data_IF_246045232895
#
_entry.id   IF_246045232895
#
_cell.length_a   1.000
_cell.length_b   1.000
_cell.length_c   1.000
_cell.angle_alpha   90.00
_cell.angle_beta   90.00
_cell.angle_gamma   90.00
#
_symmetry.space_group_name_H-M   'P 1'
#
loop_
_entity.id
_entity.type
_entity.pdbx_description
1 polymer ?
#
# COMPACT_ATOMS: atom_id res chain seq x y z
N UNK A 1 11.26 21.02 -10.14
CA UNK A 1 11.57 19.75 -10.23
C UNK A 1 11.56 19.27 -9.64
N UNK A 2 10.84 18.60 -9.17
CA UNK A 2 11.40 17.26 -7.99
C UNK A 2 12.40 16.43 -8.24
N UNK A 3 13.40 16.57 -7.16
CA UNK A 3 14.34 16.02 -7.35
C UNK A 3 14.57 14.52 -6.61
N UNK A 4 14.41 13.43 -7.46
CA UNK A 4 14.94 12.00 -7.28
C UNK A 4 15.95 11.33 -7.27
N UNK A 5 16.22 11.01 -6.29
CA UNK A 5 17.60 10.47 -5.50
C UNK A 5 17.58 8.86 -6.41
N UNK A 6 17.55 8.83 -7.70
CA UNK A 6 17.29 7.38 -8.25
C UNK A 6 18.78 6.67 -7.53
N UNK A 7 19.91 7.45 -8.15
CA UNK A 7 21.10 6.54 -7.62
C UNK A 7 21.59 6.49 -6.24
N UNK A 8 20.90 6.50 -5.05
CA UNK A 8 21.16 6.44 -3.89
C UNK A 8 19.99 5.45 -3.96
N UNK A 9 18.63 5.55 -4.45
CA UNK A 9 17.53 4.35 -3.86
C UNK A 9 18.26 2.87 -4.96
N UNK A 10 19.24 3.22 -5.80
CA UNK A 10 19.65 2.11 -6.49
C UNK A 10 20.93 1.52 -6.00
N UNK A 11 21.95 2.32 -5.29
CA UNK A 11 22.66 1.94 -4.23
C UNK A 11 22.52 1.18 -2.98
N UNK A 12 21.20 1.51 -2.56
CA UNK A 12 20.75 0.79 -0.94
C UNK A 12 19.91 -0.44 -1.19
N UNK A 13 19.44 -1.07 -2.77
CA UNK A 13 18.59 -1.65 -3.05
C UNK A 13 19.49 -3.03 -3.84
N UNK A 14 20.18 -2.50 -4.88
CA UNK A 14 20.74 -3.43 -6.34
C UNK A 14 21.17 -4.46 -5.49
N UNK A 15 21.93 -4.79 -4.25
CA UNK A 15 22.29 -5.57 -3.41
C UNK A 15 21.33 -6.63 -3.18
N UNK A 16 19.76 -6.21 -2.89
CA UNK A 16 19.13 -6.81 -1.98
C UNK A 16 18.29 -7.59 -3.29
N UNK A 17 18.42 -6.57 -4.27
CA UNK A 17 17.37 -7.31 -5.46
C UNK A 17 18.11 -7.44 -7.15
N UNK A 18 19.31 -7.88 -7.44
CA UNK A 18 20.03 -8.38 -8.57
C UNK A 18 19.43 -7.86 -9.74
N UNK A 19 19.84 -6.75 -10.65
CA UNK A 19 18.74 -6.14 -12.08
C UNK A 19 18.13 -5.51 -11.35
N UNK A 20 17.68 -4.73 -10.80
CA UNK A 20 17.05 -3.65 -9.82
C UNK A 20 17.44 -2.28 -10.89
N UNK A 21 16.54 -1.85 -11.40
CA UNK A 21 16.54 -0.74 -11.95
C UNK A 21 15.60 0.38 -11.55
N UNK A 22 15.65 1.84 -11.54
CA UNK A 22 14.83 3.08 -11.33
C UNK A 22 14.82 3.49 -12.51
N UNK A 23 13.34 3.73 -12.89
CA UNK A 23 13.21 4.70 -13.49
C UNK A 23 12.09 6.25 -13.17
N UNK A 24 12.19 6.88 -13.67
CA UNK A 24 10.96 8.13 -13.12
C UNK A 24 10.80 9.02 -14.70
N UNK A 25 9.56 8.62 -15.01
CA UNK A 25 8.85 9.75 -15.74
C UNK A 25 7.86 10.55 -15.24
N UNK A 26 7.82 11.75 -16.30
CA UNK A 26 7.45 12.97 -15.80
C UNK A 26 5.84 12.77 -15.77
N UNK A 27 5.21 11.80 -16.48
CA UNK A 27 3.29 11.02 -16.71
C UNK A 27 3.33 9.89 -17.07
N UNK A 28 2.81 9.31 -17.25
CA UNK A 28 1.99 7.86 -17.77
C UNK A 28 0.53 7.82 -17.17
N UNK A 29 -0.15 7.16 -17.67
CA UNK A 29 -1.55 6.68 -17.08
C UNK A 29 -1.30 5.54 -15.80
N UNK A 30 -1.26 4.95 -15.48
CA UNK A 30 -0.81 4.01 -14.44
C UNK A 30 0.73 3.62 -14.23
N UNK A 31 1.32 3.71 -13.24
CA UNK A 31 2.48 2.78 -13.18
C UNK A 31 1.96 1.79 -12.86
N UNK A 32 1.09 0.73 -12.47
CA UNK A 32 0.70 -0.26 -12.27
C UNK A 32 0.30 -0.85 -13.53
N UNK A 33 -0.25 0.04 -14.02
CA UNK A 33 -0.85 -0.36 -15.63
C UNK A 33 0.10 -0.89 -16.32
N UNK A 34 1.37 0.31 -16.40
CA UNK A 34 2.72 -0.15 -16.93
C UNK A 34 3.06 -1.52 -17.03
N UNK A 35 3.40 -1.57 -15.42
CA UNK A 35 3.96 -2.94 -15.33
C UNK A 35 3.42 -3.94 -15.60
N UNK A 36 1.74 -4.40 -15.72
CA UNK A 36 0.96 -5.07 -16.02
C UNK A 36 1.00 -5.12 -17.73
N UNK A 37 1.21 -4.14 -18.52
CA UNK A 37 1.51 -4.44 -19.74
C UNK A 37 3.32 -4.83 -19.83
N UNK A 38 4.18 -4.74 -19.14
CA UNK A 38 5.59 -5.22 -19.07
C UNK A 38 5.32 -6.84 -19.37
N UNK A 39 4.75 -7.53 -17.88
CA UNK A 39 4.74 -8.32 -17.58
C UNK A 39 4.44 -9.26 -18.69
N UNK A 40 2.98 -9.00 -19.17
CA UNK A 40 2.30 -9.27 -20.67
C UNK A 40 3.25 -9.48 -22.03
N UNK A 41 4.63 -8.74 -22.50
CA UNK A 41 5.70 -8.64 -22.99
C UNK A 41 6.52 -9.32 -22.19
N UNK A 42 6.34 -10.18 -21.26
CA UNK A 42 7.62 -11.21 -20.83
C UNK A 42 8.79 -10.10 -19.86
N UNK A 43 8.58 -9.45 -20.03
CA UNK A 43 9.68 -8.02 -18.84
C UNK A 43 9.41 -8.23 -17.25
N UNK A 44 10.01 -9.16 -16.95
CA UNK A 44 10.12 -9.04 -15.00
C UNK A 44 11.21 -8.43 -14.58
N UNK A 45 12.05 -8.19 -14.95
CA UNK A 45 13.35 -7.56 -14.32
C UNK A 45 12.94 -7.00 -12.81
N UNK A 46 13.46 -6.77 -11.65
CA UNK A 46 12.92 -5.52 -10.59
C UNK A 46 13.16 -4.78 -11.05
N UNK A 47 12.30 -3.84 -11.27
CA UNK A 47 12.10 -2.29 -11.28
C UNK A 47 11.08 -1.22 -10.85
N UNK A 48 12.04 -0.12 -10.30
CA UNK A 48 11.31 0.73 -9.77
C UNK A 48 10.75 1.76 -11.19
N UNK A 49 9.51 1.89 -10.77
CA UNK A 49 8.62 2.92 -11.36
C UNK A 49 8.33 3.98 -10.87
N UNK A 50 8.49 5.38 -10.63
CA UNK A 50 8.39 6.49 -10.68
C UNK A 50 7.43 7.48 -11.55
N UNK A 51 5.97 8.09 -11.23
CA UNK A 51 5.72 8.96 -12.03
C UNK A 51 5.45 10.72 -11.24
N UNK A 52 5.54 11.48 -11.94
CA UNK A 52 4.98 12.57 -11.36
C UNK A 52 3.88 12.86 -11.47
N UNK A 53 3.52 12.72 -12.09
CA UNK A 53 1.72 12.48 -12.33
C UNK A 53 0.95 11.09 -13.23
N UNK A 54 0.37 10.89 -12.71
CA UNK A 54 -0.42 9.29 -13.08
C UNK A 54 -1.95 10.16 -13.98
N UNK A 55 -2.28 10.43 -15.16
CA UNK A 55 -3.58 10.54 -15.62
C UNK A 55 -4.81 9.70 -15.47
N UNK A 56 -4.51 8.48 -15.48
CA UNK A 56 -5.59 7.37 -15.19
C UNK A 56 -5.12 6.75 -13.62
N UNK A 57 -4.86 6.99 -12.84
CA UNK A 57 -4.22 6.00 -11.45
C UNK A 57 -5.23 5.48 -10.71
N UNK A 58 -5.17 4.48 -10.67
CA UNK A 58 -5.81 3.11 -10.05
C UNK A 58 -5.75 2.77 -8.66
N UNK A 59 -7.00 2.79 -7.93
CA UNK A 59 -6.84 1.77 -6.54
C UNK A 59 -7.93 0.42 -6.56
N UNK A 60 -8.33 -0.03 -5.80
CA UNK A 60 -8.96 -1.65 -5.53
C UNK A 60 -10.14 -0.83 -5.93
N UNK A 61 -10.94 -2.00 -6.73
CA UNK A 61 -12.10 -2.50 -7.16
C UNK A 61 -12.52 -0.97 -8.31
N UNK A 62 -10.84 -0.63 -8.87
CA UNK A 62 -11.56 0.49 -10.09
C UNK A 62 -11.47 1.97 -9.47
N UNK A 63 -11.63 1.69 -8.14
CA UNK A 63 -11.79 3.67 -7.76
C UNK A 63 -10.61 4.32 -8.32
N UNK A 64 -10.55 5.69 -9.06
CA UNK A 64 -9.46 6.57 -8.85
C UNK A 64 -8.37 6.66 -8.20
N UNK A 65 -7.16 6.93 -8.64
CA UNK A 65 -6.45 7.36 -7.93
C UNK A 65 -5.84 8.98 -8.24
N UNK A 66 -5.64 9.46 -7.40
CA UNK A 66 -5.38 11.38 -8.00
C UNK A 66 -4.22 11.68 -7.54
N UNK A 67 -3.08 12.21 -8.24
CA UNK A 67 -1.78 12.16 -8.17
C UNK A 67 -1.62 13.62 -9.09
N UNK A 68 -0.28 14.26 -8.42
CA UNK A 68 0.33 15.64 -8.94
C UNK A 68 1.16 15.83 -8.49
N UNK A 69 2.59 16.58 -9.63
CA UNK A 69 3.81 16.65 -9.61
C UNK A 69 4.22 17.51 -8.19
N UNK A 70 4.18 16.95 -7.17
CA UNK A 70 5.03 17.70 -5.79
C UNK A 70 4.23 17.53 -4.92
N UNK A 71 3.15 16.66 -4.96
CA UNK A 71 1.70 16.94 -3.83
C UNK A 71 1.45 15.16 -3.64
N UNK A 72 2.15 14.12 -4.26
CA UNK A 72 1.99 12.76 -4.25
C UNK A 72 3.15 12.20 -4.49
N UNK A 73 3.66 11.54 -4.00
CA UNK A 73 4.36 10.24 -4.33
C UNK A 73 3.75 9.08 -4.46
N UNK A 74 4.16 8.93 -6.23
CA UNK A 74 3.04 7.62 -6.82
C UNK A 74 4.09 6.73 -7.10
N UNK A 75 4.21 5.25 -7.29
CA UNK A 75 5.34 4.77 -7.85
C UNK A 75 4.35 3.32 -7.51
N UNK A 76 5.39 2.12 -8.55
CA UNK A 76 5.27 0.49 -9.07
C UNK A 76 6.45 0.28 -8.07
N UNK A 77 6.53 -0.34 -7.71
CA UNK A 77 7.65 -1.71 -7.65
C UNK A 77 6.95 -3.22 -8.38
N UNK A 78 7.74 -3.06 -9.24
CA UNK A 78 7.54 -5.19 -10.03
C UNK A 78 8.47 -6.07 -10.00
N UNK A 79 8.63 -7.40 -9.49
CA UNK A 79 9.36 -8.12 -9.10
C UNK A 79 9.23 -9.48 -9.75
N UNK A 80 10.06 -10.73 -9.88
CA UNK A 80 9.62 -11.65 -9.63
C UNK A 80 9.71 -11.83 -8.42
N UNK A 81 8.43 -12.87 -8.14
CA UNK A 81 7.90 -12.85 -6.46
C UNK A 81 6.87 -14.23 -6.31
N UNK A 82 6.86 -15.03 -5.36
CA UNK A 82 6.65 -16.37 -5.96
C UNK A 82 6.69 -16.99 -3.92
N UNK A 83 5.52 -16.40 -3.61
CA UNK A 83 5.09 -16.98 -2.02
C UNK A 83 4.26 -17.80 -1.95
N UNK A 84 4.41 -18.98 -1.01
CA UNK A 84 3.43 -19.88 -0.66
C UNK A 84 2.44 -19.59 -0.57
N UNK A 85 1.73 -18.43 0.33
CA UNK A 85 0.30 -17.45 0.31
C UNK A 85 0.93 -16.68 0.20
N UNK A 86 -0.16 -15.41 -0.65
CA UNK A 86 0.17 -13.98 -0.71
C UNK A 86 -1.00 -13.50 0.04
N UNK A 87 -1.82 -13.69 1.05
CA UNK A 87 -2.20 -13.18 1.92
C UNK A 87 -1.33 -12.85 3.03
N UNK A 88 -2.05 -11.08 2.79
CA UNK A 88 -1.76 -10.48 3.70
C UNK A 88 -0.55 -9.60 3.28
N UNK A 89 0.34 -9.80 2.25
CA UNK A 89 1.14 -9.28 1.89
C UNK A 89 1.14 -7.68 1.62
N UNK A 90 -0.31 -6.87 1.17
CA UNK A 90 -0.66 -5.83 1.69
C UNK A 90 -0.69 -5.37 2.92
N UNK A 91 -0.73 -5.90 3.53
CA UNK A 91 -0.44 -5.26 5.15
C UNK A 91 1.13 -5.43 5.78
N UNK A 92 1.81 -6.01 5.39
CA UNK A 92 3.40 -6.29 5.45
C UNK A 92 3.84 -4.80 4.27
N UNK A 93 3.39 -4.43 3.25
CA UNK A 93 3.63 -3.70 2.50
C UNK A 93 3.49 -2.40 3.03
N UNK A 94 2.39 -2.07 3.75
CA UNK A 94 1.61 -1.32 4.31
C UNK A 94 2.46 -1.09 5.74
N UNK A 95 3.13 -2.01 6.31
CA UNK A 95 3.71 -2.06 8.19
C UNK A 95 5.19 -1.48 7.54
N UNK A 96 6.05 -1.97 6.29
CA UNK A 96 7.04 -1.15 5.74
C UNK A 96 7.09 0.00 5.76
N UNK A 97 6.10 0.80 4.77
CA UNK A 97 5.70 1.79 4.56
C UNK A 97 5.94 3.05 5.71
N UNK A 98 4.62 2.35 6.53
CA UNK A 98 4.47 3.36 8.01
C UNK A 98 5.55 3.39 8.85
N UNK A 99 6.43 2.19 9.33
CA UNK A 99 7.25 2.12 10.18
C UNK A 99 8.57 2.72 9.57
N UNK A 100 9.25 2.96 8.19
CA UNK A 100 10.13 3.88 7.62
C UNK A 100 9.68 5.36 7.62
N UNK A 101 8.51 5.87 7.86
CA UNK A 101 8.19 7.34 7.39
C UNK A 101 8.05 7.71 8.72
N UNK A 102 6.78 7.27 9.56
CA UNK A 102 6.78 7.57 10.68
C UNK A 102 5.77 7.13 11.74
N UNK A 103 6.35 7.38 13.31
CA UNK A 103 5.48 6.34 14.39
C UNK A 103 3.85 6.24 14.33
N UNK A 104 3.45 7.56 14.12
CA UNK A 104 2.12 7.92 14.24
C UNK A 104 1.61 7.18 12.66
N UNK A 105 2.05 6.80 11.70
CA UNK A 105 1.19 5.86 10.48
C UNK A 105 0.38 4.77 10.88
N UNK A 106 -0.88 4.69 11.00
CA UNK A 106 -1.60 4.02 11.09
C UNK A 106 -1.99 3.53 10.01
N UNK A 107 -2.62 1.91 10.27
CA UNK A 107 -2.86 0.88 8.95
C UNK A 107 -4.32 0.73 9.51
N UNK A 108 -4.96 0.63 8.39
CA UNK A 108 -6.48 0.63 8.03
C UNK A 108 -6.59 -0.79 7.05
N UNK A 109 -6.85 -1.52 7.27
CA UNK A 109 -6.85 -2.79 6.62
C UNK A 109 -8.26 -2.99 5.03
N UNK A 110 -8.01 -3.39 4.51
CA UNK A 110 -6.98 -4.18 3.89
C UNK A 110 -5.61 -3.09 2.86
N UNK A 111 -5.47 -1.94 2.53
CA UNK A 111 -4.69 -1.74 2.10
C UNK A 111 -4.12 -0.11 2.26
N UNK A 112 -4.87 0.77 3.21
CA UNK A 112 -4.78 2.00 3.42
C UNK A 112 -3.10 2.45 4.74
N UNK A 113 -3.31 3.55 3.92
CA UNK A 113 -2.17 4.33 5.24
C UNK A 113 -2.87 5.12 6.01
N UNK A 114 -3.03 5.39 7.18
CA UNK A 114 -3.99 6.31 7.97
C UNK A 114 -3.48 7.04 9.16
N UNK A 115 -3.70 8.45 8.88
CA UNK A 115 -3.40 9.14 9.90
C UNK A 115 -4.54 9.93 11.08
N UNK A 116 -4.99 10.25 12.10
CA UNK A 116 -6.04 10.43 12.58
C UNK A 116 -7.63 10.57 11.74
N UNK A 117 -8.01 9.39 11.22
CA UNK A 117 -8.95 8.79 11.00
C UNK A 117 -8.95 9.68 9.11
N UNK A 118 -7.92 9.99 8.71
CA UNK A 118 -7.97 10.42 7.21
C UNK A 118 -7.14 9.44 6.78
N UNK A 119 -7.24 9.59 5.47
CA UNK A 119 -6.29 8.49 4.20
C UNK A 119 -5.22 9.01 3.80
N UNK A 120 -4.11 8.84 4.06
CA UNK A 120 -2.72 9.24 3.90
C UNK A 120 -2.13 8.66 2.43
N UNK A 121 -2.41 7.22 2.56
CA UNK A 121 -1.84 6.68 1.14
C UNK A 121 -2.90 5.27 0.66
N UNK A 122 -2.72 4.71 -0.61
CA UNK A 122 -2.30 3.21 -0.51
C UNK A 122 -2.18 2.78 -1.44
N UNK A 123 -2.30 1.12 -1.05
CA UNK A 123 -1.47 0.44 -1.58
C UNK A 123 -2.25 -0.24 -2.51
N UNK A 124 -1.57 -0.56 -3.93
CA UNK A 124 -2.42 -1.65 -4.88
C UNK A 124 -1.46 -2.65 -5.26
N UNK A 125 -1.88 -4.44 -4.89
CA UNK A 125 -1.16 -5.25 -5.51
C UNK A 125 -1.51 -5.71 -6.64
N UNK A 126 -1.17 -6.08 -7.85
CA UNK A 126 -1.36 -6.98 -8.84
C UNK A 126 -0.29 -8.07 -8.88
N UNK A 127 -0.47 -9.61 -9.64
CA UNK A 127 0.09 -10.31 -10.08
C UNK A 127 -0.32 -10.52 -11.57
N UNK A 128 1.17 -11.35 -11.96
CA UNK A 128 0.93 -11.80 -13.46
C UNK A 128 1.56 -12.79 -13.40
N UNK A 129 1.24 -13.89 -14.37
CA UNK A 129 1.89 -15.16 -14.32
C UNK A 129 1.89 -15.02 -15.92
N UNK A 130 3.27 -14.78 -16.37
CA UNK A 130 3.81 -15.14 -18.01
C UNK A 130 4.48 -16.23 -17.94
N UNK A 131 4.35 -17.29 -19.22
CA UNK A 131 5.41 -18.57 -19.13
C UNK A 131 5.86 -18.94 -17.68
N UNK A 132 5.17 -19.21 -16.79
CA UNK A 132 5.09 -19.74 -16.02
C UNK A 132 6.24 -19.47 -14.50
N UNK A 133 6.53 -17.87 -15.16
CA UNK A 133 7.22 -16.94 -13.97
C UNK A 133 5.70 -16.00 -13.67
N UNK A 134 6.12 -16.13 -12.26
CA UNK A 134 5.10 -15.42 -11.58
C UNK A 134 5.44 -13.83 -10.90
N UNK A 135 4.81 -12.96 -11.37
CA UNK A 135 5.75 -11.24 -10.97
C UNK A 135 4.32 -10.40 -9.99
N UNK A 136 4.76 -9.71 -8.94
CA UNK A 136 4.06 -8.75 -8.26
C UNK A 136 4.47 -7.64 -8.89
N UNK A 137 2.98 -6.87 -8.79
CA UNK A 137 3.28 -5.00 -9.54
C UNK A 137 3.00 -4.57 -7.85
N UNK A 138 3.50 -4.10 -6.94
CA UNK A 138 3.35 -3.05 -5.78
C UNK A 138 3.06 -1.97 -5.93
N UNK A 139 1.83 -1.54 -6.03
CA UNK A 139 1.68 0.28 -6.37
C UNK A 139 1.27 0.55 -5.18
N UNK A 140 2.20 2.00 -4.39
CA UNK A 140 2.09 3.09 -3.56
C UNK A 140 1.83 4.38 -3.78
N UNK A 141 0.65 4.71 -3.38
CA UNK A 141 0.13 6.37 -3.42
C UNK A 141 0.14 7.18 -1.82
N UNK A 142 1.06 7.80 -2.01
CA UNK A 142 1.02 8.51 -0.79
C UNK A 142 0.60 10.09 -1.04
N UNK A 143 -0.07 10.78 -0.24
CA UNK A 143 0.04 12.31 -0.17
C UNK A 143 1.23 12.84 0.37
N UNK A 144 1.34 13.66 -0.10
CA UNK A 144 2.79 14.42 0.32
C UNK A 144 2.63 16.02 1.11
N UNK A 145 1.54 16.50 0.45
CA UNK A 145 1.13 17.83 0.63
C UNK A 145 -0.59 17.75 0.80
N UNK A 146 -1.13 18.34 1.63
CA UNK A 146 -2.59 18.57 1.98
C UNK A 146 -2.99 19.06 0.46
N UNK A 147 -4.48 18.40 0.22
CA UNK A 147 -5.11 18.01 -0.86
C UNK A 147 -6.72 18.26 -0.41
N UNK A 148 -7.59 18.68 -1.42
CA UNK A 148 -9.00 19.29 -0.99
C UNK A 148 -9.44 17.89 -0.93
N UNK A 149 -10.79 17.73 -0.04
CA UNK A 149 -11.69 16.26 0.29
C UNK A 149 -12.37 16.54 -0.64
N UNK A 150 -12.90 17.50 -1.82
CA UNK A 150 -14.20 17.09 -2.24
C UNK A 150 -14.21 16.05 -3.32
N UNK A 151 -15.37 15.22 -3.59
CA UNK A 151 -15.38 14.15 -3.93
C UNK A 151 -14.83 13.05 -3.77
N UNK A 152 -14.01 12.90 -2.68
CA UNK A 152 -13.48 12.38 -1.63
C UNK A 152 -14.49 11.28 -0.41
N UNK A 153 -14.74 9.96 0.05
CA UNK A 153 -15.05 9.40 0.93
C UNK A 153 -14.89 8.93 1.94
N UNK A 154 -13.41 9.43 2.21
CA UNK A 154 -12.36 9.98 3.40
C UNK A 154 -11.61 10.93 3.24
N UNK A 155 -11.82 11.94 4.58
CA UNK A 155 -11.04 12.87 4.08
C UNK A 155 -9.52 12.45 3.84
N UNK A 156 -8.68 13.22 3.55
CA UNK A 156 -7.27 13.00 2.83
C UNK A 156 -6.34 13.53 3.99
N UNK A 157 -5.78 12.81 4.12
CA UNK A 157 -4.13 13.48 5.35
C UNK A 157 -3.14 13.33 4.28
N UNK A 158 -1.72 14.35 5.05
CA UNK A 158 -0.97 14.15 4.26
C UNK A 158 0.50 13.93 4.98
N UNK A 159 1.74 13.76 4.21
CA UNK A 159 2.79 12.83 4.92
C UNK A 159 3.15 14.47 5.56
N UNK A 160 3.46 16.02 5.56
CA UNK A 160 3.78 17.05 5.26
C UNK A 160 3.05 17.33 6.91
N UNK A 161 2.09 16.99 6.96
CA UNK A 161 1.53 16.87 8.66
C UNK A 161 2.09 16.42 9.66
N UNK A 162 2.67 15.20 9.11
CA UNK A 162 3.79 14.62 10.31
C UNK A 162 5.41 14.65 10.21
N UNK A 163 5.84 14.93 8.86
CA UNK A 163 7.04 15.36 8.72
C UNK A 163 7.26 16.25 7.58
N UNK A 164 7.35 17.26 8.30
CA UNK A 164 7.09 18.80 7.74
C UNK A 164 8.15 19.17 6.34
N UNK A 165 9.24 18.64 6.16
CA UNK A 165 10.24 18.96 5.26
C UNK A 165 10.15 17.34 4.30
N UNK A 166 8.88 16.74 4.44
CA UNK A 166 8.84 15.57 3.20
C UNK A 166 8.63 16.09 2.04
N UNK A 167 9.68 15.26 1.10
CA UNK A 167 9.16 15.77 -0.10
C UNK A 167 8.47 14.28 -1.14
N UNK A 168 8.37 13.81 -1.98
CA UNK A 168 7.83 12.92 -2.62
C UNK A 168 9.62 11.57 -2.43
N UNK A 169 10.25 12.69 -3.10
CA UNK A 169 11.78 11.62 -3.38
C UNK A 169 12.14 11.47 -2.30
N UNK A 170 12.07 12.13 -1.10
CA UNK A 170 12.99 11.66 0.41
C UNK A 170 12.04 10.81 1.00
N UNK A 171 10.74 10.82 1.25
CA UNK A 171 9.82 9.91 1.37
C UNK A 171 10.17 8.27 0.53
N UNK A 172 10.57 8.23 -0.34
CA UNK A 172 10.71 7.39 -1.36
C UNK A 172 12.16 6.65 -1.31
N UNK A 173 13.31 7.11 -0.78
CA UNK A 173 14.36 7.35 -0.11
C UNK A 173 14.39 6.30 0.65
N UNK A 174 14.10 7.14 2.18
CA UNK A 174 13.35 6.42 3.15
C UNK A 174 12.99 5.05 3.06
N UNK A 175 11.95 5.16 2.71
CA UNK A 175 11.19 3.88 2.32
C UNK A 175 11.50 2.38 1.58
N UNK A 176 12.47 2.91 0.83
CA UNK A 176 12.48 2.04 -0.36
C UNK A 176 13.45 0.60 0.11
N UNK A 177 14.49 0.58 1.14
CA UNK A 177 15.45 -0.34 1.58
C UNK A 177 14.29 -1.59 2.50
N UNK A 178 13.40 -0.77 3.54
CA UNK A 178 12.88 -1.94 4.28
C UNK A 178 11.74 -2.36 3.64
N UNK A 179 10.94 -1.72 2.78
CA UNK A 179 9.76 -2.16 1.47
C UNK A 179 10.53 -3.46 1.18
N UNK A 180 11.70 -3.49 0.36
CA UNK A 180 12.64 -4.79 0.14
C UNK A 180 12.94 -5.88 0.62
N UNK A 181 13.16 -5.50 2.16
CA UNK A 181 13.58 -6.17 2.64
C UNK A 181 12.61 -7.47 3.39
N UNK A 182 11.82 -6.22 3.99
CA UNK A 182 9.91 -6.66 3.58
C UNK A 182 9.22 -7.52 2.95
N UNK A 183 9.81 -7.79 1.29
CA UNK A 183 8.91 -8.21 0.33
C UNK A 183 10.08 -9.23 0.62
N UNK A 184 11.35 -9.93 0.41
CA UNK A 184 12.29 -10.86 0.73
C UNK A 184 11.87 -11.76 1.73
N UNK A 185 11.59 -11.36 3.12
CA UNK A 185 10.95 -12.00 4.10
C UNK A 185 9.55 -12.54 4.44
N UNK A 186 8.67 -11.63 3.60
CA UNK A 186 7.75 -12.29 3.30
C UNK A 186 7.33 -13.29 2.31
N UNK A 187 8.03 -13.21 1.22
CA UNK A 187 8.30 -14.50 0.45
C UNK A 187 8.33 -15.99 1.04
N UNK A 188 9.44 -15.68 1.98
CA UNK A 188 9.60 -16.99 2.41
C UNK A 188 9.15 -17.20 3.80
N UNK A 189 8.15 -16.37 5.30
CA UNK A 189 7.56 -16.46 5.66
C UNK A 189 6.09 -16.12 5.79
N UNK A 190 5.95 -15.25 4.86
CA UNK A 190 4.47 -14.93 4.80
C UNK A 190 4.20 -14.02 5.75
N UNK A 191 3.33 -13.40 6.36
CA UNK A 191 2.83 -12.64 7.51
C UNK A 191 2.40 -13.05 8.74
N UNK A 192 2.50 -14.45 9.33
CA UNK A 192 2.51 -14.42 10.28
C UNK A 192 3.52 -13.49 11.59
N UNK A 193 5.16 -13.17 10.59
CA UNK A 193 5.52 -12.49 11.97
C UNK A 193 5.60 -11.36 12.53
N UNK A 194 4.64 -10.77 11.08
CA UNK A 194 4.17 -9.28 11.19
C UNK A 194 3.29 -8.80 12.18
N UNK A 195 2.66 -9.94 12.22
CA UNK A 195 1.32 -9.92 12.80
C UNK A 195 1.31 -9.24 14.34
N UNK A 196 1.92 -9.45 15.07
CA UNK A 196 2.15 -8.50 16.14
C UNK A 196 2.78 -7.10 16.23
N UNK A 197 3.84 -6.53 14.95
CA UNK A 197 3.98 -5.67 14.78
C UNK A 197 2.81 -4.38 14.07
N UNK A 198 1.99 -5.36 12.98
CA UNK A 198 0.74 -4.96 12.48
C UNK A 198 -0.33 -4.51 13.63
N UNK A 199 -0.34 -4.94 14.51
CA UNK A 199 -1.55 -4.96 15.53
C UNK A 199 -0.93 -3.57 16.20
N UNK A 200 0.04 -3.30 16.35
CA UNK A 200 -0.01 -2.12 17.37
C UNK A 200 -0.30 -0.88 16.35
N UNK A 201 -0.07 -0.99 15.10
CA UNK A 201 -0.63 0.36 14.06
C UNK A 201 -1.74 -0.35 13.43
N UNK A 202 -2.62 -0.89 14.11
CA UNK A 202 -4.36 -1.06 13.08
C UNK A 202 -5.56 -0.38 13.62
N UNK A 203 -5.55 0.81 13.20
CA UNK A 203 -6.26 1.57 13.07
C UNK A 203 -7.57 0.84 13.59
N UNK A 204 -8.15 0.09 13.31
CA UNK A 204 -9.79 -0.30 13.24
C UNK A 204 -10.10 -1.66 14.19
N UNK A 205 -8.87 -2.09 15.31
CA UNK A 205 -8.77 -2.75 16.21
C UNK A 205 -9.82 -2.09 17.45
N UNK A 206 -10.38 -2.90 17.90
CA UNK A 206 -11.45 -2.69 18.82
C UNK A 206 -12.84 -1.83 18.46
N UNK A 207 -12.37 -1.25 17.14
CA UNK A 207 -13.69 -0.67 16.80
C UNK A 207 -14.84 -1.09 16.01
N UNK A 208 -16.26 -0.65 16.13
CA UNK A 208 -16.77 -0.96 14.96
C UNK A 208 -17.76 -0.21 13.58
N UNK A 209 -17.77 -1.68 12.99
CA UNK A 209 -17.30 -0.88 11.82
C UNK A 209 -18.76 -1.99 10.78
N UNK A 210 -18.68 -1.68 9.57
CA UNK A 210 -19.56 -2.36 8.31
C UNK A 210 -18.44 -2.32 6.97
N UNK A 211 -18.87 -3.46 6.27
CA UNK A 211 -18.29 -4.05 5.66
C UNK A 211 -19.28 -3.43 4.03
N UNK A 212 -18.50 -3.35 3.21
CA UNK A 212 -19.24 -3.29 1.78
C UNK A 212 -20.39 -4.66 1.33
N UNK A 213 -19.95 -5.32 1.88
CA UNK A 213 -21.14 -6.81 1.69
C UNK A 213 -22.50 -6.74 2.74
N UNK A 214 -22.46 -5.69 3.96
CA UNK A 214 -23.74 -5.88 4.38
C UNK A 214 -23.09 -6.18 6.08
N UNK A 215 -21.99 -6.62 6.31
CA UNK A 215 -21.88 -6.93 7.36
C UNK A 215 -21.19 -6.24 8.34
N UNK A 216 -21.32 -6.07 9.77
CA UNK A 216 -21.69 -4.99 11.30
C UNK A 216 -21.16 -5.74 12.01
N UNK A 217 -19.67 -5.21 13.09
CA UNK A 217 -19.58 -5.84 14.27
C UNK A 217 -18.28 -5.12 14.56
N UNK A 218 -17.78 -6.07 15.46
CA UNK A 218 -16.37 -5.51 16.17
C UNK A 218 -14.88 -5.93 15.64
N UNK A 219 -14.09 -4.75 15.38
CA UNK A 219 -13.00 -5.81 14.69
C UNK A 219 -12.09 -6.09 15.87
N UNK A 220 -11.66 -7.58 15.82
CA UNK A 220 -10.81 -8.43 16.90
C UNK A 220 -9.10 -8.07 16.57
N UNK A 221 -8.78 -7.38 14.99
CA UNK A 221 -7.75 -7.41 14.67
C UNK A 221 -7.46 -8.25 13.41
N UNK A 222 -6.27 -8.14 12.78
CA UNK A 222 -6.16 -9.58 11.84
C UNK A 222 -5.11 -10.43 12.42
N UNK A 223 -5.64 -11.70 11.58
CA UNK A 223 -5.22 -13.25 11.96
C UNK A 223 -3.88 -13.37 11.84
N UNK A 224 -3.34 -14.33 11.52
CA UNK A 224 -2.18 -14.68 11.13
C UNK A 224 -1.66 -14.67 9.56
N UNK A 225 -2.63 -15.40 8.64
CA UNK A 225 -2.93 -15.13 7.49
C UNK A 225 -3.37 -13.42 6.68
N UNK A 226 -3.35 -12.66 7.94
CA UNK A 226 -3.39 -10.79 7.20
C UNK A 226 -5.64 -10.75 7.25
N UNK A 227 -5.85 -12.31 7.48
CA UNK A 227 -7.88 -11.81 7.29
C UNK A 227 -8.03 -10.90 8.61
N UNK A 228 -8.82 -9.79 8.59
CA UNK A 228 -9.62 -9.37 9.47
C UNK A 228 -10.64 -9.71 10.29
N UNK A 229 -10.66 -10.16 11.21
CA UNK A 229 -11.39 -10.89 12.30
C UNK A 229 -12.22 -9.86 13.42
N UNK A 230 -13.92 -9.86 12.96
CA UNK A 230 -14.83 -9.48 13.01
C UNK A 230 -16.02 -10.29 13.84
N UNK A 231 -15.98 -9.53 15.06
CA UNK A 231 -16.91 -9.99 16.21
C UNK A 231 -18.64 -9.61 15.61
N UNK A 232 -19.23 -10.35 15.21
CA UNK A 232 -20.13 -9.97 14.88
C UNK A 232 -21.74 -10.72 15.73
N UNK A 233 -22.89 -10.21 15.69
CA UNK A 233 -24.42 -10.72 16.28
C UNK A 233 -24.20 -12.52 16.36
N UNK A 234 -23.69 -13.05 14.79
CA UNK A 234 -23.62 -13.74 14.21
C UNK A 234 -22.58 -15.09 15.38
N UNK A 235 -21.38 -14.65 15.31
CA UNK A 235 -20.45 -14.97 16.31
C UNK A 235 -18.90 -14.76 15.14
N UNK A 236 -18.24 -15.09 15.65
CA UNK A 236 -16.92 -14.37 14.79
C UNK A 236 -16.74 -14.98 13.43
N UNK A 237 -16.38 -13.95 12.45
CA UNK A 237 -16.32 -13.96 11.10
C UNK A 237 -14.60 -13.42 10.83
N UNK A 238 -14.10 -14.58 9.88
CA UNK A 238 -12.51 -13.85 9.21
C UNK A 238 -12.95 -13.67 7.80
N UNK A 239 -12.19 -12.53 7.65
CA UNK A 239 -12.74 -11.48 6.44
C UNK A 239 -11.24 -11.69 5.64
N UNK A 240 -11.41 -11.83 4.14
CA UNK A 240 -10.31 -11.91 3.15
C UNK A 240 -10.46 -10.19 2.33
N UNK A 241 -9.29 -10.17 2.16
CA UNK A 241 -8.86 -8.84 1.18
C UNK A 241 -9.84 -8.24 0.06
N UNK A 242 -9.68 -9.47 -0.90
CA UNK A 242 -10.19 -9.64 -2.20
C UNK A 242 -11.93 -9.07 -2.20
N UNK A 243 -12.70 -9.38 -1.03
CA UNK A 243 -13.88 -9.07 -0.89
C UNK A 243 -14.84 -8.31 -0.99
N UNK A 244 -14.11 -7.68 0.29
CA UNK A 244 -14.86 -6.67 1.17
C UNK A 244 -13.92 -5.14 1.27
N UNK A 245 -14.71 -3.73 1.57
CA UNK A 245 -13.95 -2.83 1.85
C UNK A 245 -14.79 -2.51 3.26
N UNK A 246 -13.26 -2.48 4.16
CA UNK A 246 -14.32 -2.01 5.49
C UNK A 246 -14.66 -0.32 6.05
N UNK A 247 -15.49 0.29 7.02
CA UNK A 247 -15.24 1.50 7.23
C UNK A 247 -15.64 1.29 8.56
N UNK A 248 -15.31 2.24 9.56
CA UNK A 248 -15.43 2.13 11.29
C UNK A 248 -17.01 3.11 11.17
N UNK A 249 -17.58 2.99 12.24
CA UNK A 249 -18.96 3.63 11.89
C UNK A 249 -18.65 5.43 12.76
N UNK A 250 -19.19 5.95 12.04
CA UNK A 250 -19.11 7.88 12.25
C UNK A 250 -19.65 7.52 13.60
N UNK A 251 -19.12 8.65 14.44
CA UNK A 251 -19.82 8.82 16.24
C UNK A 251 -20.99 9.21 16.05
N UNK A 252 -21.87 9.92 15.07
CA UNK A 252 -23.26 9.97 14.84
C UNK A 252 -24.08 8.55 14.19
N UNK A 253 -23.25 7.98 13.68
CA UNK A 253 -24.57 6.69 12.99
C UNK A 253 -24.24 5.31 14.36
N UNK A 254 -25.58 5.51 14.95
CA UNK A 254 -25.93 4.98 15.92
C UNK A 254 -27.06 3.78 15.21
N UNK A 255 -27.16 2.39 15.52
CA UNK A 255 -27.64 1.41 14.45
C UNK A 255 -29.46 1.86 15.38
#
# INVERSE_FOLDING_TARGET
>A
MEHWPAESIWEQVSSLLPGFTVEVLPEIDSTNTEFMRRARAGHTEPTLLVAERQTAGRGRLGRPWQSAAGDSLTFSLGLPFSPKDWSGLSLAVGLAVAESLHPDIGLKWPNDLWWQDRKLGGILIEAATTGGRSQVVIGIGINIRPRPAEGLSTPPAALTELWPDATAGTALLRLMPMLVRTLIDFEQQGFAPLQVRYAHRDVLRGREVHTSDGLSGRTLGVGPTGALRLQTNQGERALHSNEVSVRPFEPNEHP
#
